data_IF_298592086305
#
_entry.id   IF_298592086305
#
_cell.length_a   1.000
_cell.length_b   1.000
_cell.length_c   1.000
_cell.angle_alpha   90.00
_cell.angle_beta   90.00
_cell.angle_gamma   90.00
#
_symmetry.space_group_name_H-M   'P 1'
#
loop_
_entity.id
_entity.type
_entity.pdbx_description
1 polymer ?
#
# COMPACT_ATOMS: atom_id res chain seq x y z
N UNK A 1 -19.14 1.79 -4.59
CA UNK A 1 -19.32 1.93 -3.16
C UNK A 1 -18.18 1.03 -3.04
N UNK A 2 -17.62 1.35 -1.73
CA UNK A 2 -16.46 -0.21 -1.06
C UNK A 2 -17.18 -0.83 -0.24
N UNK A 3 -18.37 -1.32 -0.30
CA UNK A 3 -19.40 -2.31 0.12
C UNK A 3 -19.45 -2.25 1.53
N UNK A 4 -19.07 -1.24 1.93
CA UNK A 4 -19.37 -0.28 3.33
C UNK A 4 -19.65 0.91 3.34
N UNK A 5 -21.34 0.84 4.40
CA UNK A 5 -21.68 2.15 4.43
C UNK A 5 -20.94 3.14 5.37
N UNK A 6 -20.22 3.89 5.12
CA UNK A 6 -19.57 4.87 6.55
C UNK A 6 -20.33 6.08 6.74
N UNK A 7 -20.51 6.49 7.96
CA UNK A 7 -21.14 7.69 8.49
C UNK A 7 -20.46 8.88 8.44
N UNK A 8 -21.15 10.09 8.24
CA UNK A 8 -20.07 11.16 7.80
C UNK A 8 -19.36 11.60 8.71
N UNK A 9 -18.29 11.64 8.37
CA UNK A 9 -17.16 11.83 9.27
C UNK A 9 -16.94 13.87 9.45
N UNK A 10 -16.29 14.27 10.93
CA UNK A 10 -15.90 15.41 10.95
C UNK A 10 -14.77 16.05 10.59
N UNK A 11 -14.58 16.95 10.38
CA UNK A 11 -13.03 17.59 9.98
C UNK A 11 -12.06 17.65 11.50
N UNK A 12 -11.01 17.35 11.62
CA UNK A 12 -10.09 17.83 12.68
C UNK A 12 -10.22 18.79 13.49
N UNK A 13 -10.51 19.99 12.83
CA UNK A 13 -10.85 21.10 13.15
C UNK A 13 -11.63 21.62 13.87
N UNK A 14 -12.61 20.87 13.58
CA UNK A 14 -14.17 21.63 13.81
C UNK A 14 -14.52 20.15 15.06
N UNK A 15 -14.24 19.43 15.05
CA UNK A 15 -13.42 18.34 16.25
C UNK A 15 -13.55 18.77 17.10
N UNK A 16 -11.75 19.05 16.97
CA UNK A 16 -11.32 20.22 18.26
C UNK A 16 -11.77 21.14 18.69
N UNK A 17 -12.67 22.45 17.89
CA UNK A 17 -13.27 23.16 18.35
C UNK A 17 -14.28 22.93 19.10
N UNK A 18 -15.14 21.92 19.11
CA UNK A 18 -16.28 21.10 19.47
C UNK A 18 -15.84 19.94 20.83
N UNK A 19 -14.32 20.28 21.24
CA UNK A 19 -13.85 19.32 21.99
C UNK A 19 -14.21 18.01 22.13
N UNK A 20 -14.21 17.22 20.95
CA UNK A 20 -14.95 16.11 20.42
C UNK A 20 -13.07 15.57 20.70
N UNK A 21 -12.33 15.63 20.55
CA UNK A 21 -10.92 14.96 20.68
C UNK A 21 -10.73 14.74 22.14
N UNK A 22 -11.20 15.26 23.50
CA UNK A 22 -11.21 15.29 24.42
C UNK A 22 -11.94 13.65 25.04
N UNK A 23 -12.53 13.64 24.05
CA UNK A 23 -13.58 12.68 24.11
C UNK A 23 -13.41 10.93 23.59
N UNK A 24 -13.00 10.49 24.08
CA UNK A 24 -12.71 8.63 23.65
C UNK A 24 -13.79 8.10 23.99
N UNK A 25 -13.92 6.82 22.40
CA UNK A 25 -13.45 6.91 21.89
C UNK A 25 -13.57 7.62 20.28
N UNK A 26 -12.52 8.03 19.62
CA UNK A 26 -12.84 8.00 18.45
C UNK A 26 -11.64 7.35 17.42
N UNK A 27 -12.07 7.90 16.10
CA UNK A 27 -10.94 7.09 14.97
C UNK A 27 -10.46 8.24 14.00
N UNK A 28 -9.41 8.60 13.67
CA UNK A 28 -9.07 9.46 12.48
C UNK A 28 -8.36 8.95 11.50
N UNK A 29 -8.99 9.39 9.98
CA UNK A 29 -8.62 8.66 8.78
C UNK A 29 -7.77 10.11 8.80
N UNK A 30 -6.18 9.75 8.56
CA UNK A 30 -5.31 10.82 7.74
C UNK A 30 -4.28 10.16 6.70
N UNK A 31 -3.57 11.10 5.94
CA UNK A 31 -2.51 10.75 5.01
C UNK A 31 -1.65 10.36 5.86
N UNK A 32 -0.65 9.16 5.42
CA UNK A 32 0.09 8.87 6.10
C UNK A 32 1.28 9.89 5.57
N UNK A 33 1.97 10.71 7.22
CA UNK A 33 2.57 11.51 7.87
C UNK A 33 3.87 10.68 8.18
N UNK A 34 5.09 11.26 8.37
CA UNK A 34 6.39 11.02 9.23
C UNK A 34 6.43 10.75 10.59
N UNK A 35 6.71 10.20 11.31
CA UNK A 35 7.18 10.55 12.71
C UNK A 35 7.02 11.99 13.17
N UNK A 36 7.86 12.34 12.57
CA UNK A 36 8.62 13.64 12.82
C UNK A 36 7.65 14.67 12.51
N UNK A 37 6.52 14.18 12.35
CA UNK A 37 5.43 15.69 11.94
C UNK A 37 4.72 15.73 13.12
N UNK A 38 4.53 17.74 12.96
CA UNK A 38 4.20 18.02 13.98
C UNK A 38 2.24 18.10 14.86
N UNK A 39 1.44 17.91 13.76
CA UNK A 39 0.75 17.02 13.70
C UNK A 39 0.48 15.94 14.71
N UNK A 40 1.08 14.89 14.10
CA UNK A 40 1.18 13.63 15.15
C UNK A 40 1.47 13.48 16.12
N UNK A 41 2.77 14.46 16.27
CA UNK A 41 3.14 14.62 17.73
C UNK A 41 2.08 15.14 18.75
N UNK A 42 1.38 16.17 18.22
CA UNK A 42 0.34 16.35 18.84
C UNK A 42 -0.54 15.99 19.30
N UNK A 43 -1.23 14.87 18.22
CA UNK A 43 -2.22 13.98 18.87
C UNK A 43 -2.00 12.96 19.33
N UNK A 44 -0.58 12.55 19.34
CA UNK A 44 -0.14 11.53 20.48
C UNK A 44 0.32 12.50 21.73
N UNK A 45 0.74 13.29 21.94
CA UNK A 45 1.33 13.89 23.41
C UNK A 45 -0.20 14.31 23.90
N UNK A 46 -1.11 15.37 23.25
CA UNK A 46 -2.10 15.60 23.89
C UNK A 46 -3.64 14.89 23.70
N UNK A 47 -3.50 13.82 22.94
CA UNK A 47 -4.94 12.84 23.12
C UNK A 47 -4.75 11.73 23.16
N UNK A 48 -3.27 11.36 23.56
CA UNK A 48 -3.06 10.14 23.66
C UNK A 48 -3.01 9.21 22.40
N UNK A 49 -3.55 9.58 21.41
CA UNK A 49 -3.39 9.26 20.32
C UNK A 49 -2.09 7.27 19.84
N UNK A 50 -3.00 6.39 19.40
CA UNK A 50 -2.37 5.50 18.43
C UNK A 50 -2.06 5.31 16.95
N UNK A 51 -0.78 5.81 16.40
CA UNK A 51 -1.11 5.45 15.09
C UNK A 51 -1.11 4.03 14.89
N UNK A 52 -1.96 3.93 13.70
CA UNK A 52 -2.04 2.23 13.07
C UNK A 52 -1.33 3.22 11.58
N UNK A 53 -0.93 1.91 11.14
CA UNK A 53 -0.18 2.00 9.14
C UNK A 53 -0.74 0.88 8.46
N UNK A 54 -0.96 1.35 7.75
CA UNK A 54 -1.55 0.17 6.40
C UNK A 54 -0.63 0.16 5.69
N UNK A 55 0.15 -1.13 5.08
CA UNK A 55 1.13 -1.75 3.60
C UNK A 55 1.68 -2.71 3.66
N UNK A 56 1.42 -3.23 2.38
CA UNK A 56 2.23 -4.50 2.01
C UNK A 56 3.60 -4.63 2.73
N UNK A 57 4.35 -4.05 2.71
CA UNK A 57 5.70 -3.85 3.44
C UNK A 57 5.89 -3.59 4.77
N UNK A 58 4.46 -3.84 5.02
CA UNK A 58 4.52 -3.51 7.18
C UNK A 58 5.21 -4.45 8.06
N UNK A 59 5.63 -5.73 7.30
CA UNK A 59 6.82 -6.74 7.50
C UNK A 59 8.43 -6.66 7.22
N UNK A 60 8.10 -6.31 6.44
CA UNK A 60 9.52 -6.02 5.41
C UNK A 60 10.22 -5.55 6.22
N UNK A 61 11.62 -6.48 6.22
CA UNK A 61 12.84 -6.07 7.09
C UNK A 61 13.95 -5.25 6.11
N UNK A 62 13.48 -4.96 4.75
CA UNK A 62 14.24 -4.49 3.89
C UNK A 62 13.85 -2.75 3.55
N UNK A 63 12.27 -2.55 3.85
CA UNK A 63 11.60 -1.52 4.11
C UNK A 63 11.03 -1.27 4.78
N UNK A 64 11.92 -0.26 5.91
CA UNK A 64 11.39 0.06 7.36
C UNK A 64 10.12 0.77 7.34
N UNK A 65 9.01 0.12 6.98
CA UNK A 65 7.25 0.93 7.19
C UNK A 65 7.02 0.88 8.40
N UNK A 66 7.48 -0.52 8.87
CA UNK A 66 7.05 -1.22 10.26
C UNK A 66 7.32 -0.37 11.35
N UNK A 67 8.49 0.97 11.16
CA UNK A 67 8.85 1.72 11.90
C UNK A 67 8.12 3.18 12.21
N UNK A 68 7.19 3.51 11.53
CA UNK A 68 6.42 4.82 11.38
C UNK A 68 5.19 4.83 11.83
N UNK A 69 4.51 3.90 12.56
CA UNK A 69 3.22 3.81 13.23
C UNK A 69 3.35 2.86 14.71
N UNK A 70 2.54 3.54 15.78
CA UNK A 70 2.97 2.61 16.36
C UNK A 70 2.50 0.87 16.65
N UNK A 71 1.74 0.64 15.32
CA UNK A 71 1.20 -0.59 14.66
C UNK A 71 1.18 -0.63 13.39
N UNK A 72 1.74 -1.66 12.89
CA UNK A 72 1.66 -1.79 11.11
C UNK A 72 1.28 -3.14 11.01
N UNK A 73 0.51 -3.12 10.11
CA UNK A 73 -0.62 -3.99 9.39
C UNK A 73 -0.22 -4.16 7.84
N UNK A 74 -0.03 -5.48 7.55
CA UNK A 74 0.24 -5.65 6.13
C UNK A 74 -1.16 -5.98 5.76
N UNK A 75 -1.05 -4.84 4.89
CA UNK A 75 -2.41 -4.76 3.54
C UNK A 75 -2.38 -3.75 2.68
N UNK A 76 -2.37 -4.82 1.31
CA UNK A 76 -1.85 -4.68 -0.18
C UNK A 76 -3.04 -3.70 -1.35
N UNK A 77 -3.03 -3.29 -1.96
CA UNK A 77 -3.87 -3.46 -2.94
C UNK A 77 -3.40 -3.87 -4.55
N UNK A 78 -1.94 -4.57 -4.37
CA UNK A 78 -1.43 -5.00 -5.34
C UNK A 78 -1.57 -6.65 -5.84
N UNK A 79 -2.33 -7.29 -6.47
CA UNK A 79 -2.31 -8.46 -5.99
C UNK A 79 -1.40 -9.68 -5.78
N UNK A 80 -1.45 -11.02 -5.21
CA UNK A 80 -0.93 -11.61 -4.73
C UNK A 80 0.39 -12.52 -5.46
N UNK A 81 1.11 -12.94 -5.67
CA UNK A 81 1.52 -13.87 -6.41
C UNK A 81 0.64 -15.22 -7.58
N UNK A 82 0.10 -15.74 -6.69
CA UNK A 82 -1.22 -16.80 -7.48
C UNK A 82 -1.65 -16.10 -8.09
N UNK A 83 -2.30 -14.62 -7.49
CA UNK A 83 -3.75 -13.98 -8.01
C UNK A 83 -2.85 -13.43 -9.90
N UNK A 84 -1.39 -12.69 -9.70
CA UNK A 84 -0.77 -12.34 -10.78
C UNK A 84 -0.52 -13.28 -11.65
N UNK A 85 -0.56 -15.14 -11.02
CA UNK A 85 0.13 -15.38 -12.14
C UNK A 85 -1.21 -15.95 -13.34
N UNK A 86 -2.34 -15.93 -12.13
CA UNK A 86 -4.12 -16.56 -12.76
C UNK A 86 -4.53 -15.12 -13.62
N UNK A 87 -4.35 -14.05 -13.22
CA UNK A 87 -4.18 -12.68 -14.03
C UNK A 87 -3.71 -12.69 -15.13
N UNK A 88 -2.21 -13.24 -15.64
CA UNK A 88 -1.69 -13.51 -17.06
C UNK A 88 -2.11 -14.52 -17.44
N UNK A 89 -2.54 -16.11 -17.07
CA UNK A 89 -2.63 -17.27 -17.87
C UNK A 89 -4.52 -16.50 -18.06
N UNK A 90 -5.29 -16.08 -17.67
CA UNK A 90 -6.64 -15.46 -18.19
C UNK A 90 -6.38 -14.77 -19.43
N UNK A 91 -5.37 -13.80 -19.36
CA UNK A 91 -5.07 -12.98 -20.49
C UNK A 91 -5.26 -13.16 -21.62
N UNK A 92 -4.64 -14.51 -22.12
CA UNK A 92 -4.18 -14.91 -23.22
C UNK A 92 -2.93 -14.44 -23.63
N UNK A 93 -1.72 -13.08 -23.40
CA UNK A 93 -1.10 -12.88 -23.94
C UNK A 93 -0.22 -13.76 -24.31
N UNK A 94 -0.02 -13.48 -25.74
CA UNK A 94 0.80 -14.63 -26.55
C UNK A 94 2.84 -13.77 -25.96
N UNK A 95 3.02 -12.85 -25.82
CA UNK A 95 4.02 -11.87 -24.95
C UNK A 95 3.90 -11.14 -23.90
N UNK A 96 4.18 -11.49 -22.84
CA UNK A 96 4.50 -10.63 -21.35
C UNK A 96 5.72 -9.93 -20.76
N UNK A 97 5.63 -8.84 -20.53
CA UNK A 97 6.56 -8.26 -20.57
C UNK A 97 6.61 -7.81 -18.96
N UNK A 98 7.50 -8.14 -18.12
CA UNK A 98 7.35 -7.82 -16.28
C UNK A 98 7.95 -6.45 -16.42
N UNK A 99 7.66 -5.69 -15.29
CA UNK A 99 7.73 -4.38 -15.06
C UNK A 99 7.63 -4.10 -13.46
N UNK A 100 8.24 -3.30 -12.92
CA UNK A 100 8.74 -3.03 -11.32
C UNK A 100 8.43 -4.43 -10.42
N UNK A 101 9.52 -4.38 -9.43
CA UNK A 101 9.78 -5.63 -8.27
C UNK A 101 10.50 -6.45 -9.07
N UNK A 102 10.28 -8.28 -8.22
CA UNK A 102 10.69 -8.94 -9.33
C UNK A 102 10.67 -9.67 -10.65
N UNK A 103 11.06 -8.52 -11.57
CA UNK A 103 10.87 -8.57 -13.02
C UNK A 103 11.16 -9.97 -13.83
N UNK A 104 12.46 -10.50 -13.06
CA UNK A 104 13.52 -11.23 -13.48
C UNK A 104 13.07 -12.61 -13.45
N UNK A 105 12.80 -12.78 -11.82
CA UNK A 105 12.09 -13.83 -11.34
C UNK A 105 10.50 -14.36 -11.84
N UNK A 106 9.87 -13.39 -11.84
CA UNK A 106 8.76 -13.40 -12.25
C UNK A 106 8.34 -14.27 -13.69
N UNK A 107 9.19 -13.14 -14.54
CA UNK A 107 9.28 -13.39 -15.84
C UNK A 107 10.26 -14.53 -16.52
N UNK A 108 10.81 -15.20 -15.53
CA UNK A 108 11.35 -16.57 -15.48
C UNK A 108 10.21 -17.94 -15.10
N UNK A 109 9.37 -17.56 -13.56
CA UNK A 109 8.81 -18.66 -13.72
C UNK A 109 7.48 -18.46 -14.62
N UNK A 110 7.01 -17.24 -15.63
CA UNK A 110 6.00 -17.26 -16.37
C UNK A 110 6.21 -17.88 -17.14
N UNK A 111 7.66 -18.04 -18.15
CA UNK A 111 8.56 -19.34 -18.66
C UNK A 111 8.67 -20.83 -18.70
N UNK A 112 8.37 -21.06 -16.86
CA UNK A 112 8.30 -22.41 -16.79
C UNK A 112 6.55 -23.55 -16.90
N UNK A 113 5.62 -21.85 -17.10
CA UNK A 113 4.52 -22.40 -17.74
C UNK A 113 3.95 -22.22 -19.17
N UNK A 114 4.97 -21.96 -19.74
CA UNK A 114 5.27 -21.79 -21.45
C UNK A 114 4.45 -20.44 -21.82
N UNK A 115 4.49 -19.49 -21.12
CA UNK A 115 4.27 -18.43 -21.47
C UNK A 115 5.65 -17.41 -21.91
N UNK A 116 5.40 -16.89 -23.18
CA UNK A 116 6.84 -15.79 -23.63
C UNK A 116 6.75 -14.93 -22.79
N UNK A 117 7.78 -14.85 -21.72
CA UNK A 117 8.12 -13.74 -20.51
C UNK A 117 9.36 -13.03 -20.78
N UNK A 118 9.26 -11.83 -20.49
CA UNK A 118 10.83 -10.89 -20.01
C UNK A 118 10.74 -9.95 -19.86
N UNK A 119 11.34 -9.35 -19.04
CA UNK A 119 11.48 -8.00 -18.47
C UNK A 119 11.69 -6.73 -19.53
N UNK A 120 10.73 -5.79 -18.99
CA UNK A 120 11.15 -4.74 -19.93
C UNK A 120 12.34 -3.95 -19.37
N UNK A 121 13.12 -3.58 -20.31
CA UNK A 121 14.97 -2.92 -19.67
C UNK A 121 14.39 -1.65 -19.95
N UNK A 122 15.00 -0.57 -19.64
CA UNK A 122 14.85 1.22 -20.14
C UNK A 122 15.53 1.16 -21.19
N UNK A 123 16.53 0.57 -22.04
CA UNK A 123 17.27 0.83 -23.27
C UNK A 123 16.66 0.08 -24.38
N UNK A 124 15.07 -0.86 -24.01
CA UNK A 124 14.62 -1.78 -25.47
C UNK A 124 13.34 -1.36 -25.87
N UNK A 125 12.58 0.02 -25.95
CA UNK A 125 11.66 0.77 -26.14
C UNK A 125 12.11 1.00 -27.68
N UNK A 126 13.58 1.32 -28.35
CA UNK A 126 13.63 1.87 -29.44
C UNK A 126 13.86 0.46 -31.18
N UNK A 127 14.24 -0.63 -30.06
CA UNK A 127 14.31 -2.05 -30.52
C UNK A 127 12.94 -2.50 -30.89
N UNK A 128 11.83 -1.96 -30.75
CA UNK A 128 10.70 -2.66 -30.89
C UNK A 128 9.83 -1.45 -32.08
N UNK A 129 10.42 -1.02 -32.87
CA UNK A 129 9.64 -0.40 -33.65
C UNK A 129 10.25 -0.82 -35.17
#
# INVERSE_FOLDING_TARGET
QLGVSLNDGIGHSEAQKKGLLDKKPWIMVAPMMSEKNSFLKEMKSKYGAVTIGFSGWAKSTKFNFGRRTDYSIPMSDHCDFDELVNMVVKSGAEKVYTIHGFVEEFAQHLRTLGISAQPLRENSLDDFI
#
